data_IF_519346704691
#
_entry.id   IF_519346704691
#
_cell.length_a   1.000
_cell.length_b   1.000
_cell.length_c   1.000
_cell.angle_alpha   90.00
_cell.angle_beta   90.00
_cell.angle_gamma   90.00
#
_symmetry.space_group_name_H-M   'P 1'
#
loop_
_entity.id
_entity.type
_entity.pdbx_description
1 polymer ?
#
# COMPACT_ATOMS: atom_id res chain seq x y z
N UNK A 1 4.39 -18.59 -2.90
CA UNK A 1 5.84 -18.37 -3.16
C UNK A 1 6.61 -17.74 -1.38
N UNK A 2 7.81 -18.46 -1.80
CA UNK A 2 8.21 -18.71 -0.21
C UNK A 2 8.70 -17.77 0.08
N UNK A 3 9.57 -16.95 1.16
CA UNK A 3 10.90 -15.43 0.83
C UNK A 3 11.91 -16.02 0.44
N UNK A 4 12.29 -17.50 0.37
CA UNK A 4 13.75 -17.42 0.17
C UNK A 4 13.28 -17.18 -1.70
N UNK A 5 12.57 -17.32 -2.34
CA UNK A 5 11.99 -17.20 -3.65
C UNK A 5 12.18 -15.76 -3.98
N UNK A 6 11.23 -15.38 -3.20
CA UNK A 6 11.27 -13.63 -3.80
C UNK A 6 12.57 -12.86 -3.22
N UNK A 7 13.39 -13.32 -2.21
CA UNK A 7 14.40 -12.61 -2.35
C UNK A 7 15.55 -13.41 -3.23
N UNK A 8 15.69 -14.20 -3.82
CA UNK A 8 16.19 -14.43 -5.19
C UNK A 8 15.44 -13.49 -6.21
N UNK A 9 14.28 -13.80 -6.55
CA UNK A 9 13.19 -13.03 -7.94
C UNK A 9 13.78 -10.65 -7.51
N UNK A 10 13.55 -10.48 -6.10
CA UNK A 10 14.14 -9.30 -6.11
C UNK A 10 15.61 -9.12 -6.87
N UNK A 11 16.48 -9.95 -5.77
CA UNK A 11 17.57 -9.66 -6.83
C UNK A 11 18.52 -9.93 -7.97
N UNK A 12 17.98 -10.98 -8.46
CA UNK A 12 18.07 -11.18 -10.26
C UNK A 12 17.61 -10.22 -10.51
N UNK A 13 16.61 -9.04 -10.53
CA UNK A 13 16.03 -8.16 -10.79
C UNK A 13 16.21 -6.46 -10.40
N UNK A 14 17.68 -6.74 -10.02
CA UNK A 14 18.15 -5.70 -9.06
C UNK A 14 17.60 -4.69 -7.94
N UNK A 15 16.59 -4.88 -7.75
CA UNK A 15 15.89 -4.18 -6.75
C UNK A 15 16.45 -4.89 -5.14
N UNK A 16 16.84 -3.60 -4.71
CA UNK A 16 17.95 -3.50 -3.31
C UNK A 16 16.18 -3.35 -2.34
N UNK A 17 16.73 -3.90 -0.87
CA UNK A 17 15.76 -4.56 -0.58
C UNK A 17 15.91 -4.51 1.15
N UNK A 18 15.24 -3.85 2.37
CA UNK A 18 15.49 -4.47 3.61
C UNK A 18 14.53 -5.16 4.05
N UNK A 19 15.10 -6.06 5.39
CA UNK A 19 14.03 -6.99 6.22
C UNK A 19 13.50 -6.28 7.54
N UNK A 20 12.51 -5.97 7.57
CA UNK A 20 12.04 -6.22 9.37
C UNK A 20 11.07 -7.55 9.20
N UNK A 21 11.06 -7.52 10.65
CA UNK A 21 10.67 -8.38 10.98
C UNK A 21 9.54 -8.11 12.56
N UNK A 22 7.93 -8.55 12.57
CA UNK A 22 6.99 -7.92 13.15
C UNK A 22 6.65 -9.04 14.12
N UNK A 23 6.25 -9.27 15.45
CA UNK A 23 6.33 -10.41 16.13
C UNK A 23 4.68 -10.81 15.57
N UNK A 24 3.33 -10.06 15.18
CA UNK A 24 2.04 -10.20 14.79
C UNK A 24 1.80 -9.58 13.69
N UNK A 25 0.71 -9.94 13.14
CA UNK A 25 0.23 -8.63 11.94
C UNK A 25 -0.50 -7.25 12.77
N UNK A 26 -0.79 -7.61 13.81
CA UNK A 26 -1.14 -6.05 14.51
C UNK A 26 -0.28 -5.53 14.55
N UNK A 27 0.58 -5.77 15.07
CA UNK A 27 2.49 -4.81 15.13
C UNK A 27 2.68 -4.36 13.61
N UNK A 28 2.95 -5.01 12.31
CA UNK A 28 2.99 -4.75 11.22
C UNK A 28 1.89 -4.17 10.60
N UNK A 29 0.50 -3.84 10.97
CA UNK A 29 -0.55 -3.02 10.26
C UNK A 29 -0.14 -1.44 11.12
N UNK A 30 0.05 -1.63 12.92
CA UNK A 30 -0.01 -0.66 13.17
C UNK A 30 1.21 0.26 12.73
N UNK A 31 2.53 -0.39 12.23
CA UNK A 31 3.76 0.20 11.65
C UNK A 31 3.76 0.95 10.28
N UNK A 32 2.57 0.06 9.23
CA UNK A 32 2.38 0.69 7.53
C UNK A 32 1.04 1.78 7.84
N UNK A 33 0.08 1.33 8.55
CA UNK A 33 -1.01 2.39 8.46
C UNK A 33 -1.42 3.44 9.63
N UNK A 34 -2.14 4.36 9.74
CA UNK A 34 -1.99 5.24 11.08
C UNK A 34 -3.19 4.53 11.93
N UNK A 35 -4.05 4.51 11.29
CA UNK A 35 -5.33 3.63 12.06
C UNK A 35 -6.14 2.06 11.57
N UNK A 36 -5.46 1.22 11.36
CA UNK A 36 -5.16 -0.21 11.47
C UNK A 36 -6.33 -0.71 12.13
N UNK A 37 -6.97 -1.64 11.20
CA UNK A 37 -8.13 -2.20 11.47
C UNK A 37 -8.04 -3.76 11.95
N UNK A 38 -7.04 -4.17 13.04
CA UNK A 38 -6.75 -5.35 13.90
C UNK A 38 -7.53 -6.39 14.12
N UNK A 39 -8.78 -6.17 14.58
CA UNK A 39 -10.02 -7.34 14.81
C UNK A 39 -9.55 -8.79 14.02
N UNK A 40 -9.22 -8.75 12.81
CA UNK A 40 -8.85 -10.21 11.76
C UNK A 40 -6.94 -10.38 12.16
N UNK A 41 -6.37 -9.94 12.72
CA UNK A 41 -4.84 -9.44 12.69
C UNK A 41 -4.16 -10.68 13.07
N UNK A 42 -3.94 -11.96 12.76
CA UNK A 42 -3.47 -12.88 12.76
C UNK A 42 -2.35 -12.99 13.91
N UNK A 43 -2.08 -14.06 14.89
CA UNK A 43 -0.85 -13.88 16.23
C UNK A 43 -0.06 -15.12 14.58
N UNK A 44 0.93 -14.64 14.18
CA UNK A 44 1.66 -14.93 13.43
C UNK A 44 2.91 -14.05 13.10
N UNK A 45 3.96 -14.48 13.17
CA UNK A 45 5.29 -13.77 12.80
C UNK A 45 5.29 -13.34 11.47
N UNK A 46 5.65 -11.81 10.94
CA UNK A 46 5.45 -11.23 9.41
C UNK A 46 7.04 -10.85 9.49
N UNK A 47 7.57 -11.35 7.83
CA UNK A 47 8.48 -10.98 7.69
C UNK A 47 8.33 -9.87 6.31
N UNK A 48 8.68 -8.69 6.48
CA UNK A 48 8.62 -7.77 5.16
C UNK A 48 9.79 -7.32 4.61
N UNK A 49 9.44 -8.05 3.42
CA UNK A 49 10.42 -7.00 2.39
C UNK A 49 10.65 -6.00 1.66
N UNK A 50 10.92 -4.65 1.81
CA UNK A 50 11.00 -3.29 2.03
C UNK A 50 11.77 -3.01 0.99
N UNK A 51 11.14 -2.07 -0.13
CA UNK A 51 11.75 -1.54 -1.18
C UNK A 51 11.27 -0.01 -0.77
N UNK A 52 12.77 0.60 -0.45
CA UNK A 52 11.89 1.68 -0.41
C UNK A 52 12.33 3.20 -1.26
N UNK A 53 10.88 3.79 -1.40
CA UNK A 53 10.62 4.46 -2.53
C UNK A 53 11.37 5.48 -2.40
N UNK A 54 11.70 6.73 -3.51
CA UNK A 54 11.56 8.10 -3.66
C UNK A 54 11.18 9.18 -2.98
N UNK A 55 9.98 8.55 -2.62
CA UNK A 55 9.30 9.91 -1.71
C UNK A 55 9.38 9.70 0.12
N UNK A 56 9.88 9.10 0.13
CA UNK A 56 11.22 9.00 1.85
C UNK A 56 9.55 8.64 2.54
N UNK A 57 8.59 7.87 2.79
CA UNK A 57 7.64 8.29 3.40
C UNK A 57 6.31 6.86 2.96
N UNK A 58 6.31 6.31 1.76
CA UNK A 58 5.37 4.94 1.61
C UNK A 58 6.61 3.86 1.08
N UNK A 59 6.16 3.03 0.87
CA UNK A 59 7.37 1.84 0.41
C UNK A 59 6.91 1.03 -0.47
N UNK A 60 6.93 0.51 -0.91
CA UNK A 60 6.53 -1.07 -1.54
C UNK A 60 7.22 -2.23 -0.41
N UNK A 61 6.07 -3.09 0.15
CA UNK A 61 6.14 -3.85 0.97
C UNK A 61 5.74 -5.14 0.68
N UNK A 62 6.24 -6.33 0.33
CA UNK A 62 6.11 -7.70 0.45
C UNK A 62 5.85 -8.49 1.83
N UNK A 63 4.86 -8.51 2.35
CA UNK A 63 4.66 -9.28 3.57
C UNK A 63 4.55 -10.65 3.52
N UNK A 64 5.26 -11.33 4.23
CA UNK A 64 5.42 -12.73 4.06
C UNK A 64 4.91 -13.29 5.80
N UNK A 65 3.60 -14.06 5.77
CA UNK A 65 3.75 -14.54 7.14
C UNK A 65 3.78 -16.32 7.42
N UNK A 66 4.53 -16.44 8.90
CA UNK A 66 5.10 -17.77 9.09
C UNK A 66 3.95 -19.03 9.10
N UNK A 67 3.63 -19.56 8.18
CA UNK A 67 3.61 -20.77 8.63
C UNK A 67 4.12 -22.48 8.31
N UNK A 68 3.65 -22.78 9.87
CA UNK A 68 4.87 -23.87 9.94
C UNK A 68 6.05 -23.58 10.34
N UNK A 69 7.56 -24.21 9.22
CA UNK A 69 8.65 -24.02 9.72
C UNK A 69 9.11 -23.19 8.46
N UNK A 70 8.06 -22.28 7.71
CA UNK A 70 8.30 -21.17 6.51
C UNK A 70 7.48 -19.99 6.12
N UNK A 71 8.15 -19.22 6.05
CA UNK A 71 7.60 -18.01 5.87
C UNK A 71 6.76 -17.33 4.22
N UNK A 72 5.35 -18.00 3.88
CA UNK A 72 4.90 -17.48 2.79
C UNK A 72 4.47 -16.37 3.00
N UNK A 73 4.59 -15.67 1.00
CA UNK A 73 3.74 -14.60 0.79
C UNK A 73 2.61 -14.65 1.13
N UNK A 74 2.01 -13.34 1.30
CA UNK A 74 0.49 -13.12 2.14
C UNK A 74 0.30 -11.43 0.63
N UNK A 75 0.63 -10.60 0.82
CA UNK A 75 0.36 -9.54 0.07
C UNK A 75 1.67 -8.89 -0.29
N UNK A 76 1.23 -7.91 -1.49
CA UNK A 76 2.39 -7.11 -1.85
C UNK A 76 1.26 -4.93 -1.60
N UNK A 77 2.15 -4.35 -0.81
CA UNK A 77 1.56 -3.15 -0.73
C UNK A 77 2.72 -2.36 -1.45
N UNK A 78 1.89 -1.02 -1.43
CA UNK A 78 2.72 0.01 -1.71
C UNK A 78 1.96 1.34 -0.43
N UNK A 79 2.69 1.55 0.39
CA UNK A 79 2.15 2.34 1.80
C UNK A 79 0.85 1.82 2.18
N UNK A 80 -0.20 2.31 2.23
CA UNK A 80 -1.46 1.86 2.79
C UNK A 80 -2.40 1.11 2.27
N UNK A 81 -1.92 0.83 0.77
CA UNK A 81 -2.81 0.05 -0.28
C UNK A 81 -1.88 -1.01 -1.02
N UNK A 82 -2.75 -2.26 -0.43
CA UNK A 82 -2.10 -3.42 -0.87
C UNK A 82 -3.13 -3.68 -2.05
N UNK A 83 -2.28 -4.79 -2.64
CA UNK A 83 -2.93 -5.37 -3.96
C UNK A 83 -3.53 -6.84 -3.71
N UNK A 84 -4.71 -7.17 -3.87
CA UNK A 84 -5.39 -8.49 -4.21
C UNK A 84 -4.62 -9.07 -5.09
N UNK A 85 -3.87 -10.19 -4.65
CA UNK A 85 -3.28 -11.43 -5.40
C UNK A 85 -3.51 -12.81 -5.12
N UNK A 86 -4.99 -12.91 -4.38
CA UNK A 86 -5.53 -13.85 -4.01
C UNK A 86 -5.40 -15.07 -5.19
N UNK A 87 -5.56 -15.15 -6.66
CA UNK A 87 -6.14 -16.10 -7.27
C UNK A 87 -5.23 -16.45 -8.35
N UNK A 88 -3.51 -16.04 -8.12
CA UNK A 88 -2.45 -16.30 -9.03
C UNK A 88 -1.65 -17.79 -9.10
N UNK A 89 -1.65 -18.39 -9.85
CA UNK A 89 -0.94 -19.91 -10.31
C UNK A 89 0.80 -19.25 -9.75
N UNK A 90 1.34 -20.14 -8.77
CA UNK A 90 2.33 -19.50 -8.52
C UNK A 90 3.51 -19.05 -9.28
N UNK A 91 3.39 -20.13 -10.79
CA UNK A 91 4.13 -19.30 -12.31
C UNK A 91 3.72 -17.82 -12.49
N UNK A 92 3.00 -17.57 -12.45
CA UNK A 92 2.26 -15.97 -12.49
C UNK A 92 2.63 -14.98 -11.28
N UNK A 93 2.42 -15.40 -10.41
CA UNK A 93 2.93 -14.77 -8.94
C UNK A 93 4.06 -13.73 -9.38
N UNK A 94 5.40 -14.41 -9.90
CA UNK A 94 6.59 -13.68 -9.62
C UNK A 94 6.79 -13.07 -11.21
N UNK A 95 5.98 -12.76 -12.09
CA UNK A 95 5.68 -11.90 -13.26
C UNK A 95 4.41 -10.88 -12.84
N UNK A 96 3.71 -10.96 -12.34
CA UNK A 96 2.76 -9.90 -11.48
C UNK A 96 3.17 -8.93 -10.56
N UNK A 97 4.02 -9.99 -9.54
CA UNK A 97 4.67 -9.33 -8.66
C UNK A 97 5.47 -8.09 -9.21
N UNK A 98 6.44 -8.43 -10.40
CA UNK A 98 7.76 -7.47 -10.67
C UNK A 98 6.87 -6.73 -11.53
N UNK A 99 5.76 -6.98 -12.31
CA UNK A 99 4.73 -5.68 -13.04
C UNK A 99 4.38 -4.63 -12.21
N UNK A 100 3.94 -5.45 -11.18
CA UNK A 100 3.41 -4.26 -10.32
C UNK A 100 4.64 -3.58 -9.74
N UNK A 101 5.46 -3.62 -8.87
CA UNK A 101 6.74 -3.07 -8.44
C UNK A 101 7.49 -2.45 -9.84
N UNK A 102 7.56 -2.30 -11.02
CA UNK A 102 7.61 -1.67 -11.88
C UNK A 102 7.56 -0.86 -12.21
N UNK A 103 5.81 -0.65 -12.08
CA UNK A 103 4.56 0.40 -12.78
C UNK A 103 4.70 1.43 -11.40
N UNK A 104 4.84 0.82 -9.89
CA UNK A 104 4.86 1.35 -8.90
C UNK A 104 6.34 2.40 -9.26
N UNK A 105 7.03 1.69 -9.36
CA UNK A 105 8.62 2.55 -9.37
C UNK A 105 9.10 3.09 -10.71
N UNK A 106 8.04 2.88 -11.78
CA UNK A 106 8.17 3.71 -13.12
C UNK A 106 7.58 5.11 -12.84
N UNK A 107 6.39 5.36 -11.51
CA UNK A 107 5.28 6.62 -11.35
C UNK A 107 4.20 6.42 -11.81
N UNK A 108 4.14 5.50 -12.89
CA UNK A 108 2.26 4.96 -13.31
C UNK A 108 1.81 4.63 -12.54
N UNK A 109 1.66 4.34 -11.16
CA UNK A 109 0.42 4.33 -10.37
C UNK A 109 0.59 5.05 -9.03
N UNK A 110 -0.65 5.53 -8.37
CA UNK A 110 -0.68 6.56 -7.23
C UNK A 110 -1.73 5.99 -6.49
N UNK A 111 -1.42 6.28 -4.69
CA UNK A 111 -2.67 6.17 -4.01
C UNK A 111 -3.02 7.05 -3.31
N UNK A 112 -4.10 7.04 -3.00
CA UNK A 112 -4.58 8.29 -2.03
C UNK A 112 -5.72 7.27 -1.45
N UNK A 113 -5.33 7.91 0.30
CA UNK A 113 -5.95 7.46 1.48
C UNK A 113 -6.26 8.36 2.36
N UNK A 114 -7.22 8.58 2.78
CA UNK A 114 -8.39 9.36 3.49
C UNK A 114 -8.71 8.38 5.41
N UNK A 115 -8.17 9.29 5.78
CA UNK A 115 -8.14 9.08 7.35
C UNK A 115 -9.24 10.10 8.09
N UNK A 116 -10.47 9.59 8.84
CA UNK A 116 -10.73 10.59 10.29
C UNK A 116 -9.88 10.69 11.18
N UNK A 117 -9.29 11.86 11.44
CA UNK A 117 -8.53 12.10 12.52
C UNK A 117 -9.34 12.31 14.09
N UNK A 118 -10.72 12.92 13.72
CA UNK A 118 -11.91 13.04 14.80
C UNK A 118 -11.67 11.48 15.61
N UNK A 119 -12.09 10.67 14.65
CA UNK A 119 -12.28 9.23 15.03
C UNK A 119 -11.72 8.29 15.05
N UNK A 120 -10.69 8.42 14.64
CA UNK A 120 -9.01 8.08 14.89
C UNK A 120 -9.48 6.42 14.04
N UNK A 121 -9.80 6.72 12.73
CA UNK A 121 -10.19 5.41 11.89
C UNK A 121 -10.07 5.84 10.25
N UNK A 122 -9.33 4.63 9.46
CA UNK A 122 -9.07 4.83 8.28
C UNK A 122 -10.51 4.97 7.78
N UNK A 123 -10.78 5.91 6.20
CA UNK A 123 -12.58 5.71 5.84
C UNK A 123 -12.09 4.80 4.56
N UNK A 124 -11.44 5.37 3.61
CA UNK A 124 -11.07 5.26 2.41
C UNK A 124 -9.63 5.27 1.48
N UNK A 125 -9.45 4.28 0.72
CA UNK A 125 -8.13 4.84 -0.26
C UNK A 125 -8.51 4.34 -1.90
N UNK A 126 -8.18 4.59 -2.43
CA UNK A 126 -7.80 3.84 -3.76
C UNK A 126 -6.65 4.55 -4.63
N UNK A 127 -6.50 3.24 -5.90
CA UNK A 127 -5.36 3.95 -6.29
C UNK A 127 -5.80 4.00 -7.88
N UNK A 128 -5.13 4.35 -8.41
CA UNK A 128 -4.77 5.22 -9.48
C UNK A 128 -3.60 5.03 -10.72
N UNK A 129 -3.98 4.02 -11.80
CA UNK A 129 -3.26 3.75 -12.99
C UNK A 129 -2.81 5.40 -13.47
N UNK A 130 -1.87 5.69 -13.78
CA UNK A 130 -1.44 7.09 -14.10
C UNK A 130 -1.00 6.99 -15.77
N UNK A 131 -1.20 7.89 -16.86
CA UNK A 131 -0.99 8.24 -17.82
C UNK A 131 -0.36 9.29 -17.81
N UNK A 132 0.87 9.21 -18.75
CA UNK A 132 2.07 10.36 -19.13
C UNK A 132 1.39 12.06 -18.69
N UNK A 133 0.18 12.43 -18.69
CA UNK A 133 -0.18 13.89 -18.04
C UNK A 133 -1.20 13.82 -17.42
N UNK A 134 -1.37 12.14 -16.37
CA UNK A 134 -2.17 12.64 -15.19
C UNK A 134 -1.51 13.32 -13.95
N UNK A 135 -2.10 14.44 -13.44
CA UNK A 135 -1.61 15.11 -12.46
C UNK A 135 -2.38 15.22 -11.46
N UNK A 136 -2.07 14.27 -10.66
CA UNK A 136 -2.90 14.17 -9.11
C UNK A 136 -1.99 14.91 -8.04
N UNK A 137 -1.31 15.48 -8.10
CA UNK A 137 -0.62 16.29 -7.06
C UNK A 137 -0.96 17.65 -7.68
N UNK A 138 -1.56 17.88 -8.59
CA UNK A 138 -2.31 19.28 -8.46
C UNK A 138 -3.72 19.36 -8.02
N UNK A 139 -4.18 20.80 -8.19
CA UNK A 139 -5.42 20.77 -7.67
C UNK A 139 -6.37 20.10 -8.14
N UNK A 140 -6.85 20.32 -9.46
CA UNK A 140 -7.70 19.44 -9.85
C UNK A 140 -7.51 17.98 -9.76
N UNK A 141 -6.61 17.39 -10.02
CA UNK A 141 -6.02 15.97 -9.69
C UNK A 141 -6.21 15.57 -8.81
N UNK A 142 -6.49 16.38 -7.32
CA UNK A 142 -6.44 16.03 -5.93
C UNK A 142 -8.25 16.07 -5.83
N UNK A 143 -8.42 16.98 -6.74
CA UNK A 143 -10.60 17.40 -6.26
C UNK A 143 -10.96 15.78 -7.07
N UNK A 144 -10.73 15.51 -8.60
CA UNK A 144 -10.90 14.15 -8.81
C UNK A 144 -10.61 12.77 -8.47
N UNK A 145 -9.36 12.77 -7.43
CA UNK A 145 -9.06 11.65 -6.56
C UNK A 145 -9.88 11.92 -5.43
N UNK A 146 -10.49 12.64 -4.34
CA UNK A 146 -11.29 13.03 -3.49
C UNK A 146 -12.51 12.59 -3.84
N UNK A 147 -12.42 13.05 -5.26
CA UNK A 147 -14.15 12.20 -5.87
C UNK A 147 -14.33 10.95 -5.69
N UNK A 148 -13.43 10.42 -6.62
CA UNK A 148 -13.24 8.73 -6.42
C UNK A 148 -13.68 8.09 -5.26
N UNK A 149 -13.02 8.23 -4.28
CA UNK A 149 -13.17 7.97 -2.92
C UNK A 149 -14.44 8.33 -2.71
N UNK A 150 -14.82 8.99 -2.51
CA UNK A 150 -16.43 9.39 -1.75
C UNK A 150 -17.53 9.15 -2.69
N UNK A 151 -17.41 9.16 -3.58
CA UNK A 151 -18.95 9.14 -4.79
C UNK A 151 -19.26 7.41 -4.38
N UNK A 152 -18.72 6.16 -3.84
CA UNK A 152 -19.25 4.97 -4.21
C UNK A 152 -20.66 5.06 -2.80
N UNK A 153 -20.12 6.42 -1.82
CA UNK A 153 -20.76 5.57 -0.71
C UNK A 153 -21.94 6.94 -0.41
N UNK A 154 -22.33 8.29 -1.51
CA UNK A 154 -23.07 8.98 -1.05
C UNK A 154 -23.11 9.83 0.24
N UNK A 155 -21.75 9.92 0.43
CA UNK A 155 -20.75 10.54 1.61
C UNK A 155 -20.36 11.77 1.79
N UNK A 156 -20.36 12.33 0.89
CA UNK A 156 -20.19 13.69 0.34
C UNK A 156 -20.39 14.87 2.05
N UNK A 157 -21.81 14.84 2.56
CA UNK A 157 -22.42 15.61 3.21
C UNK A 157 -22.11 15.12 4.76
N UNK A 158 -21.86 14.12 5.05
CA UNK A 158 -21.38 13.57 6.12
C UNK A 158 -19.47 13.93 6.63
N UNK A 159 -18.65 13.77 5.20
CA UNK A 159 -17.73 14.24 5.64
C UNK A 159 -17.22 15.43 5.60
N UNK A 160 -17.96 16.58 5.08
CA UNK A 160 -17.58 17.95 5.17
C UNK A 160 -17.58 18.52 7.14
N UNK A 161 -18.18 17.32 7.54
CA UNK A 161 -18.34 17.88 8.98
C UNK A 161 -17.13 17.43 10.22
N UNK A 162 -16.32 16.12 9.51
CA UNK A 162 -14.82 15.69 10.44
C UNK A 162 -14.19 16.27 9.93
N UNK A 163 -12.88 16.48 10.16
CA UNK A 163 -11.28 17.07 10.33
C UNK A 163 -10.95 15.45 9.62
N UNK A 164 -10.58 15.65 8.14
CA UNK A 164 -9.66 14.47 7.18
C UNK A 164 -8.80 14.54 6.69
N UNK A 165 -7.83 13.99 7.24
CA UNK A 165 -6.24 13.97 6.54
C UNK A 165 -6.57 12.94 5.25
N UNK A 166 -5.63 13.51 3.76
CA UNK A 166 -5.71 13.19 2.86
C UNK A 166 -4.20 12.84 2.75
N UNK A 167 -4.16 11.73 2.26
CA UNK A 167 -2.54 10.93 2.45
C UNK A 167 -2.66 10.71 -0.04
N UNK A 168 -1.62 11.50 -0.45
CA UNK A 168 -1.25 11.24 -1.64
C UNK A 168 -0.33 11.15 -2.00
N UNK A 169 0.36 10.05 -2.87
CA UNK A 169 1.64 9.47 -2.83
C UNK A 169 1.44 8.58 -4.37
N UNK A 170 2.91 9.03 -4.72
CA UNK A 170 3.91 7.86 -5.92
C UNK A 170 4.91 7.24 -5.61
N UNK A 171 5.34 6.89 -6.29
CA UNK A 171 6.60 6.28 -5.98
C UNK A 171 8.00 7.45 -5.62
N UNK A 172 7.64 8.64 -6.28
CA UNK A 172 8.54 10.14 -6.21
C UNK A 172 7.89 10.99 -5.53
N UNK A 173 6.65 11.12 -4.95
CA UNK A 173 5.91 12.40 -4.48
C UNK A 173 4.74 12.06 -2.91
N UNK A 174 5.25 12.80 -2.23
CA UNK A 174 3.90 12.45 -0.84
C UNK A 174 3.31 13.39 -0.26
N UNK A 175 2.20 13.90 -0.59
CA UNK A 175 1.63 14.69 -0.26
C UNK A 175 0.81 14.59 1.10
N UNK A 176 0.48 15.13 2.24
CA UNK A 176 -0.79 15.49 3.44
C UNK A 176 -1.19 16.63 3.05
N UNK A 177 -2.51 16.30 3.20
CA UNK A 177 -3.17 17.75 3.63
C UNK A 177 -4.62 17.20 4.43
N UNK A 178 -4.70 17.74 5.16
CA UNK A 178 -5.65 17.95 6.26
C UNK A 178 -6.90 19.24 5.54
N UNK A 179 -8.56 18.66 5.47
CA UNK A 179 -9.12 19.73 5.69
C UNK A 179 -10.46 19.10 6.79
#
# INVERSE_FOLDING_TARGET
MTLFEAKKLLTENNLTFEISEFEDEATYWHHTTLFPYTKNARNCKVLVLIISSNNGKKNIELQFNAVDDDFLFEELCFGDFCFEMFDYKEEMLANDLLKHINKIKGGFFSVIVANDLKNKKWLADSSFDLKDDDDLFGKHGFEKAVQKIHAPKGFISKLLKTKTQYEIYDWNTYQCIIK
#
